data_IF_725107492000
#
_entry.id   IF_725107492000
#
_cell.length_a   1.000
_cell.length_b   1.000
_cell.length_c   1.000
_cell.angle_alpha   90.00
_cell.angle_beta   90.00
_cell.angle_gamma   90.00
#
_symmetry.space_group_name_H-M   'P 1'
#
loop_
_entity.id
_entity.type
_entity.pdbx_description
1 polymer ?
#
# COMPACT_ATOMS: atom_id res chain seq x y z
N UNK A 1 8.78 11.49 29.90
CA UNK A 1 8.43 10.01 29.39
C UNK A 1 7.08 10.36 29.96
N UNK A 2 6.07 10.28 28.91
CA UNK A 2 4.48 10.40 28.83
C UNK A 2 4.10 8.93 27.89
N UNK A 3 4.42 8.15 28.71
CA UNK A 3 3.59 6.65 28.23
C UNK A 3 1.95 7.06 27.72
N UNK A 4 1.90 7.66 26.53
CA UNK A 4 0.59 7.80 26.04
C UNK A 4 0.30 5.98 25.35
N UNK A 5 -0.91 5.56 26.41
CA UNK A 5 -1.50 4.13 26.23
C UNK A 5 -2.69 4.30 25.21
N UNK A 6 -2.39 3.60 23.90
CA UNK A 6 -3.78 3.62 22.71
C UNK A 6 -4.84 2.32 23.65
N UNK A 7 -5.72 2.13 22.91
CA UNK A 7 -6.58 1.05 23.15
C UNK A 7 -7.21 0.70 21.42
N UNK A 8 -7.47 -0.51 21.08
CA UNK A 8 -7.82 -0.95 19.96
C UNK A 8 -9.54 -1.36 20.80
N UNK A 9 -10.00 -0.56 19.58
CA UNK A 9 -12.09 -0.51 20.28
C UNK A 9 -12.88 -0.93 18.85
N UNK A 10 -14.27 -1.50 19.48
CA UNK A 10 -15.12 -1.71 18.52
C UNK A 10 -15.49 -0.94 17.61
N UNK A 11 -15.67 -1.76 15.94
CA UNK A 11 -16.17 -1.08 14.74
C UNK A 11 -17.44 -0.03 14.92
N UNK A 12 -17.93 0.92 14.49
CA UNK A 12 -18.94 1.43 14.42
C UNK A 12 -19.21 2.70 13.10
N UNK A 13 -20.65 2.21 12.57
CA UNK A 13 -20.42 2.80 11.72
C UNK A 13 -20.80 4.96 11.83
N UNK A 14 -20.59 5.24 11.43
CA UNK A 14 -20.11 6.88 10.96
C UNK A 14 -20.28 6.92 9.41
N UNK A 15 -20.65 8.10 9.10
CA UNK A 15 -20.86 8.81 7.81
C UNK A 15 -18.74 9.70 7.79
N UNK A 16 -18.23 9.44 6.67
CA UNK A 16 -16.83 10.45 7.10
C UNK A 16 -16.65 11.95 7.94
N UNK A 17 -16.24 11.99 8.72
CA UNK A 17 -16.63 13.50 9.56
C UNK A 17 -15.56 14.48 8.32
N UNK A 18 -16.38 15.21 8.19
CA UNK A 18 -15.78 16.34 7.31
C UNK A 18 -14.00 17.43 8.05
N UNK A 19 -14.04 17.12 9.55
CA UNK A 19 -12.86 17.48 10.00
C UNK A 19 -11.82 16.35 10.05
N UNK A 20 -11.21 15.35 9.28
CA UNK A 20 -10.52 14.79 9.49
C UNK A 20 -9.61 14.45 8.64
N UNK A 21 -8.27 14.43 9.39
CA UNK A 21 -7.08 14.31 8.63
C UNK A 21 -6.28 13.51 7.98
N UNK A 22 -6.19 13.32 6.81
CA UNK A 22 -5.82 12.34 5.64
C UNK A 22 -3.98 11.93 6.43
N UNK A 23 -3.93 10.75 6.61
CA UNK A 23 -2.75 10.60 6.68
C UNK A 23 -2.28 9.74 5.63
N UNK A 24 -3.02 8.43 4.60
CA UNK A 24 -2.79 7.67 3.99
C UNK A 24 -4.13 7.58 3.18
N UNK A 25 -4.00 7.42 1.90
CA UNK A 25 -4.69 6.61 0.93
C UNK A 25 -3.78 5.44 0.34
N UNK A 26 -4.64 4.47 0.17
CA UNK A 26 -3.68 2.90 -0.45
C UNK A 26 -4.60 2.40 -1.00
N UNK A 27 -4.53 1.89 -2.12
CA UNK A 27 -4.97 0.22 -2.64
C UNK A 27 -4.72 -0.77 -3.16
N UNK A 28 -5.37 -1.73 -3.55
CA UNK A 28 -4.70 -3.08 -4.11
C UNK A 28 -6.06 -3.65 -4.66
N UNK A 29 -6.47 -4.34 -5.49
CA UNK A 29 -6.44 -5.36 -5.81
C UNK A 29 -6.38 -6.54 -6.04
N UNK A 30 -7.29 -7.63 -5.51
CA UNK A 30 -6.57 -9.47 -5.87
C UNK A 30 -6.93 -10.12 -7.23
N UNK A 31 -6.85 -11.75 -7.27
CA UNK A 31 -6.73 -12.51 -8.01
C UNK A 31 -8.43 -12.64 -9.10
N UNK A 32 -9.43 -11.96 -7.83
CA UNK A 32 -10.80 -12.52 -8.00
C UNK A 32 -11.41 -10.84 -8.60
N UNK A 33 -10.33 -9.96 -9.27
CA UNK A 33 -10.46 -8.71 -9.68
C UNK A 33 -11.61 -7.74 -8.74
N UNK A 34 -11.55 -8.11 -7.31
CA UNK A 34 -11.88 -7.37 -6.32
C UNK A 34 -11.06 -6.79 -5.25
N UNK A 35 -11.64 -5.40 -5.09
CA UNK A 35 -10.44 -4.60 -4.95
C UNK A 35 -10.68 -3.86 -3.69
N UNK A 36 -10.06 -3.14 -2.70
CA UNK A 36 -10.01 -2.53 -1.12
C UNK A 36 -9.07 -1.25 -1.32
N UNK A 37 -9.89 -0.13 -1.42
CA UNK A 37 -9.47 1.24 -0.84
C UNK A 37 -9.64 1.85 0.23
N UNK A 38 -8.20 1.89 0.73
CA UNK A 38 -7.89 1.75 2.42
C UNK A 38 -7.64 3.73 2.71
N UNK A 39 -8.39 4.38 3.60
CA UNK A 39 -8.31 5.47 3.66
C UNK A 39 -7.89 5.90 4.90
N UNK A 40 -6.94 6.04 5.72
CA UNK A 40 -6.70 6.23 7.47
C UNK A 40 -6.79 7.63 7.33
N UNK A 41 -8.04 8.26 8.30
CA UNK A 41 -7.73 9.09 8.83
C UNK A 41 -7.67 9.43 10.25
N UNK A 42 -7.78 10.72 11.10
CA UNK A 42 -7.42 10.77 12.52
C UNK A 42 -8.58 11.81 12.76
N UNK A 43 -9.30 11.28 14.14
CA UNK A 43 -10.81 11.74 14.00
C UNK A 43 -11.15 12.45 15.69
N UNK A 44 -11.35 13.56 16.11
CA UNK A 44 -11.67 14.18 15.15
C UNK A 44 -9.80 15.04 14.69
N UNK A 45 -9.96 15.77 13.93
CA UNK A 45 -8.78 17.08 13.36
C UNK A 45 -8.02 16.98 15.13
N UNK A 46 -6.88 17.08 15.01
CA UNK A 46 -6.79 17.76 16.51
C UNK A 46 -5.55 18.21 15.97
N UNK A 47 -4.99 19.44 16.71
CA UNK A 47 -3.73 20.01 16.82
C UNK A 47 -2.71 18.94 17.66
N UNK A 48 -1.44 18.33 17.08
CA UNK A 48 -0.58 17.67 17.80
C UNK A 48 -0.58 16.16 18.06
N UNK A 49 -1.12 15.75 16.83
CA UNK A 49 -0.22 14.77 16.73
C UNK A 49 0.70 14.62 15.56
N UNK A 50 1.82 14.08 15.66
CA UNK A 50 2.83 14.08 14.93
C UNK A 50 2.61 13.00 13.79
N UNK A 51 2.06 13.63 12.48
CA UNK A 51 1.88 12.31 11.78
C UNK A 51 3.03 11.96 10.42
N UNK A 52 3.41 13.46 11.03
CA UNK A 52 5.31 12.99 9.93
C UNK A 52 6.14 11.45 10.11
N UNK A 53 5.97 10.93 11.42
CA UNK A 53 6.39 9.62 11.66
C UNK A 53 5.72 8.31 11.48
N UNK A 54 4.11 8.81 10.74
CA UNK A 54 3.13 7.98 10.05
C UNK A 54 3.62 7.18 8.85
N UNK A 55 3.54 6.08 8.79
CA UNK A 55 3.50 5.48 7.44
C UNK A 55 2.68 4.43 7.10
N UNK A 56 2.35 3.91 6.00
CA UNK A 56 1.05 2.92 5.77
C UNK A 56 1.49 2.52 4.20
N UNK A 57 0.92 0.90 4.50
CA UNK A 57 0.74 0.33 3.38
C UNK A 57 -0.27 -0.76 3.39
N UNK A 58 -0.14 -1.27 2.18
CA UNK A 58 -1.22 -2.52 2.01
C UNK A 58 0.15 -4.08 0.92
N UNK A 59 0.23 -4.89 1.21
CA UNK A 59 0.51 -6.14 0.94
C UNK A 59 -0.32 -7.02 0.34
N UNK A 60 -0.22 -8.02 -0.58
CA UNK A 60 -1.38 -8.20 -1.32
C UNK A 60 -0.69 -9.82 -1.44
N UNK A 61 -1.07 -10.88 -0.67
CA UNK A 61 -0.33 -12.44 -1.08
C UNK A 61 -0.77 -13.25 -2.07
N UNK A 62 -0.34 -14.41 -2.00
CA UNK A 62 -1.15 -15.52 -3.12
C UNK A 62 -2.17 -15.80 -3.24
N UNK A 63 -2.42 -15.52 -1.60
CA UNK A 63 -3.94 -16.09 -1.41
C UNK A 63 -5.37 -15.02 -1.78
N UNK A 64 -4.87 -13.80 -2.38
CA UNK A 64 -5.51 -12.96 -2.12
C UNK A 64 -5.62 -12.06 -1.05
N UNK A 65 -5.10 -12.14 -0.10
CA UNK A 65 -5.28 -11.52 1.40
C UNK A 65 -4.75 -10.16 1.04
N UNK A 66 -5.15 -9.37 1.40
CA UNK A 66 -4.74 -8.06 1.58
C UNK A 66 -3.95 -7.89 3.20
N UNK A 67 -2.94 -7.69 3.51
CA UNK A 67 -1.92 -6.86 4.78
C UNK A 67 -2.29 -5.74 4.85
N UNK A 68 -3.25 -5.27 5.39
CA UNK A 68 -3.09 -3.66 5.64
C UNK A 68 -2.18 -3.53 6.89
N UNK A 69 -1.21 -2.74 6.97
CA UNK A 69 0.10 -2.02 8.02
C UNK A 69 -0.11 -0.41 8.08
N UNK A 70 -0.06 -0.21 9.79
CA UNK A 70 0.57 1.20 9.83
C UNK A 70 1.34 1.37 10.47
N UNK A 71 2.81 1.65 10.54
CA UNK A 71 4.06 2.03 10.93
C UNK A 71 4.18 3.34 11.61
N UNK A 72 4.61 3.78 12.83
CA UNK A 72 4.60 4.37 13.50
C UNK A 72 6.71 4.30 13.69
N UNK A 73 7.05 5.55 12.73
CA UNK A 73 8.51 5.27 13.38
C UNK A 73 9.13 5.92 14.10
N UNK A 74 8.48 6.69 14.89
CA UNK A 74 9.01 7.33 16.27
C UNK A 74 8.82 6.54 17.32
N UNK A 75 7.93 5.87 17.84
CA UNK A 75 7.75 5.01 18.66
C UNK A 75 8.21 3.60 18.52
N UNK A 76 8.47 3.44 16.90
CA UNK A 76 8.84 2.02 16.31
C UNK A 76 7.71 0.68 17.07
N UNK A 77 6.65 1.44 16.81
CA UNK A 77 5.19 0.22 16.63
C UNK A 77 4.71 -0.16 15.35
N UNK A 78 4.04 -1.18 15.16
CA UNK A 78 3.43 -1.46 14.14
C UNK A 78 1.58 -2.11 14.13
N UNK A 79 0.94 -2.03 13.34
CA UNK A 79 -0.56 -2.14 14.12
C UNK A 79 -1.18 -2.31 12.00
N UNK A 80 -2.17 -3.25 11.92
CA UNK A 80 -3.31 -3.42 11.19
C UNK A 80 -3.61 -4.36 10.90
N UNK A 81 -4.49 -4.99 10.17
CA UNK A 81 -5.12 -6.47 9.75
C UNK A 81 -5.27 -6.87 8.09
N UNK A 82 -5.72 -7.78 8.21
CA UNK A 82 -5.79 -8.93 6.91
C UNK A 82 -7.43 -8.31 6.72
N UNK A 83 -7.46 -8.40 5.41
CA UNK A 83 -8.68 -8.47 4.92
C UNK A 83 -8.59 -9.20 3.59
N UNK A 84 -9.72 -9.74 3.90
CA UNK A 84 -10.19 -11.15 2.63
C UNK A 84 -11.46 -10.67 1.98
N UNK A 85 -11.48 -10.17 0.52
CA UNK A 85 -12.43 -9.96 0.27
C UNK A 85 -13.34 -11.13 -0.92
N UNK A 86 -14.33 -11.70 -0.61
CA UNK A 86 -15.00 -12.56 -1.83
C UNK A 86 -16.26 -11.65 -2.66
N UNK A 87 -16.69 -12.71 -3.62
CA UNK A 87 -18.21 -11.84 -4.36
C UNK A 87 -19.05 -12.69 -3.49
N UNK A 88 -19.99 -11.74 -2.86
CA UNK A 88 -20.94 -12.00 -2.56
C UNK A 88 -22.52 -12.82 -3.47
N UNK A 89 -23.47 -13.76 -2.82
CA UNK A 89 -23.81 -14.01 -2.96
C UNK A 89 -25.32 -13.29 -3.89
N UNK A 90 -25.46 -11.99 -3.60
CA UNK A 90 -25.90 -11.12 -4.83
C UNK A 90 -25.08 -10.43 -5.35
N UNK A 91 -25.77 -10.09 -6.43
CA UNK A 91 -24.62 -9.12 -7.94
C UNK A 91 -24.48 -8.09 -7.32
N UNK A 92 -23.18 -7.33 -7.61
CA UNK A 92 -23.05 -6.16 -6.82
C UNK A 92 -22.63 -6.28 -5.32
N UNK A 93 -22.88 -7.30 -4.70
CA UNK A 93 -22.15 -7.12 -3.44
C UNK A 93 -20.77 -7.94 -3.19
N UNK A 94 -19.77 -7.64 -2.06
CA UNK A 94 -18.52 -8.13 -1.59
C UNK A 94 -18.82 -8.78 -0.09
N UNK A 95 -18.42 -9.86 0.06
CA UNK A 95 -17.96 -10.30 1.42
C UNK A 95 -17.00 -9.82 2.15
N UNK A 96 -16.69 -8.66 3.18
CA UNK A 96 -15.91 -8.69 3.66
C UNK A 96 -15.36 -8.95 4.71
N UNK A 97 -14.24 -9.57 5.19
CA UNK A 97 -13.71 -10.44 6.15
C UNK A 97 -12.77 -9.84 6.92
N UNK A 98 -12.44 -9.03 8.07
CA UNK A 98 -11.23 -8.49 8.89
C UNK A 98 -11.00 -9.65 9.50
N UNK A 99 -9.72 -9.57 9.61
CA UNK A 99 -8.66 -10.71 10.37
C UNK A 99 -7.65 -9.95 11.66
N UNK A 100 -7.32 -10.75 12.82
CA UNK A 100 -5.76 -10.24 13.49
C UNK A 100 -4.92 -9.97 12.14
N UNK A 101 -3.89 -8.76 12.07
CA UNK A 101 -2.75 -8.82 11.28
C UNK A 101 -1.82 -10.26 11.43
N UNK A 102 -1.25 -10.73 10.24
CA UNK A 102 -0.61 -11.84 10.56
C UNK A 102 0.74 -11.63 10.80
N UNK A 103 1.43 -10.32 9.58
CA UNK A 103 2.47 -10.00 9.67
C UNK A 103 3.01 -9.62 10.63
N UNK A 104 4.45 -10.07 11.00
CA UNK A 104 5.53 -9.66 12.14
C UNK A 104 5.91 -8.29 11.27
N UNK A 105 7.04 -7.48 12.34
CA UNK A 105 7.73 -6.87 12.03
C UNK A 105 8.74 -7.41 10.96
N UNK A 106 9.04 -8.74 10.81
CA UNK A 106 10.09 -9.05 10.12
C UNK A 106 9.79 -9.08 8.36
N UNK A 107 8.30 -9.10 8.43
CA UNK A 107 7.61 -8.86 7.43
C UNK A 107 6.93 -7.70 6.40
N UNK A 108 7.54 -6.55 7.54
CA UNK A 108 6.98 -5.32 7.09
C UNK A 108 8.27 -4.53 6.41
N UNK A 109 8.22 -3.51 5.89
CA UNK A 109 9.00 -2.74 5.25
C UNK A 109 10.18 -1.95 5.89
N UNK A 110 10.26 -2.65 7.18
CA UNK A 110 10.72 -1.38 8.15
C UNK A 110 12.42 -2.19 8.62
N UNK A 111 13.22 -1.01 9.24
CA UNK A 111 14.63 -1.48 9.34
C UNK A 111 14.81 -1.95 10.73
N UNK A 112 15.72 -2.62 11.13
CA UNK A 112 15.96 -3.63 12.37
C UNK A 112 14.51 -4.11 13.29
N UNK A 113 13.73 -4.99 12.30
CA UNK A 113 12.63 -5.64 12.89
C UNK A 113 12.70 -5.76 14.26
N UNK A 114 13.56 -6.60 14.86
CA UNK A 114 13.58 -6.91 16.11
C UNK A 114 13.50 -5.48 16.86
N UNK A 115 13.25 -4.03 16.65
CA UNK A 115 13.35 -3.06 17.36
C UNK A 115 11.88 -2.54 17.17
N UNK A 116 11.33 -3.12 16.37
CA UNK A 116 9.75 -3.21 16.26
C UNK A 116 8.30 -3.61 17.48
N UNK A 117 7.73 -3.61 17.99
CA UNK A 117 6.62 -3.72 18.90
C UNK A 117 5.08 -3.73 17.97
N UNK A 118 4.39 -4.94 18.17
CA UNK A 118 3.08 -4.96 17.70
C UNK A 118 2.20 -4.27 18.88
N UNK A 119 1.41 -3.21 18.47
CA UNK A 119 0.26 -2.32 18.94
C UNK A 119 -0.89 -3.08 18.54
N UNK A 120 -1.55 -3.92 19.90
CA UNK A 120 -2.69 -4.52 19.52
C UNK A 120 -2.97 -4.85 18.26
N UNK A 121 -4.50 -5.28 18.38
CA UNK A 121 -5.06 -6.37 16.96
C UNK A 121 -6.92 -5.88 16.84
N UNK A 122 -6.59 -5.51 15.57
CA UNK A 122 -8.49 -5.29 15.33
C UNK A 122 -9.33 -6.81 15.75
N UNK A 123 -10.38 -6.77 16.47
CA UNK A 123 -11.12 -8.23 16.23
C UNK A 123 -11.67 -8.51 14.73
N UNK A 124 -11.56 -10.05 14.24
CA UNK A 124 -12.25 -10.58 13.63
C UNK A 124 -14.15 -9.92 13.50
N UNK A 125 -13.96 -9.35 12.15
CA UNK A 125 -15.59 -9.20 11.90
C UNK A 125 -15.60 -8.86 10.17
N UNK A 126 -16.98 -9.71 10.35
CA UNK A 126 -17.30 -9.79 8.96
C UNK A 126 -18.77 -9.40 8.29
N UNK A 127 -18.62 -8.72 7.21
CA UNK A 127 -19.66 -8.01 6.94
C UNK A 127 -19.92 -8.08 5.33
N UNK A 128 -21.12 -8.12 4.90
CA UNK A 128 -21.41 -8.21 3.62
C UNK A 128 -21.66 -6.31 2.94
N UNK A 129 -20.87 -5.97 2.11
CA UNK A 129 -21.08 -4.77 1.66
C UNK A 129 -21.26 -4.29 0.20
N UNK A 130 -22.19 -3.33 -0.46
CA UNK A 130 -22.41 -3.39 -1.88
C UNK A 130 -20.79 -2.48 -2.60
N UNK A 131 -20.92 -2.71 -3.64
CA UNK A 131 -19.83 -2.45 -4.47
C UNK A 131 -19.86 -0.68 -4.30
N UNK A 132 -18.49 -0.55 -3.75
CA UNK A 132 -18.17 0.87 -3.00
C UNK A 132 -18.57 1.68 -2.39
N UNK A 133 -19.20 0.45 -1.31
CA UNK A 133 -19.73 0.89 0.03
C UNK A 133 -18.35 1.03 0.91
N UNK A 134 -18.16 1.68 2.03
CA UNK A 134 -17.35 2.23 2.87
C UNK A 134 -17.56 1.64 4.59
N UNK A 135 -17.07 0.48 4.53
CA UNK A 135 -16.66 0.03 6.47
C UNK A 135 -15.63 1.10 6.83
N UNK A 136 -16.25 1.97 7.91
CA UNK A 136 -15.21 2.80 9.11
C UNK A 136 -14.92 1.47 10.16
N UNK A 137 -13.54 1.55 10.42
CA UNK A 137 -13.29 1.06 11.00
C UNK A 137 -11.93 1.50 11.98
N UNK A 138 -12.54 1.96 13.77
CA UNK A 138 -11.48 2.57 14.85
C UNK A 138 -10.62 1.62 15.14
N UNK A 139 -9.15 1.93 14.87
CA UNK A 139 -8.36 1.20 14.83
C UNK A 139 -7.45 1.31 15.91
N UNK A 140 -7.28 2.69 16.60
CA UNK A 140 -6.71 2.81 18.01
C UNK A 140 -7.58 4.58 18.39
N UNK A 141 -7.37 3.96 19.43
CA UNK A 141 -7.89 5.46 20.61
C UNK A 141 -7.35 5.72 21.67
N UNK A 142 -6.45 6.87 21.13
CA UNK A 142 -5.59 8.20 22.80
C UNK A 142 -6.63 8.40 23.33
N UNK A 143 -6.68 7.71 24.32
CA UNK A 143 -7.11 7.96 26.39
C UNK A 143 -6.01 9.21 26.52
N UNK A 144 -5.93 10.58 26.85
CA UNK A 144 -7.77 10.62 27.40
C UNK A 144 -8.47 11.28 26.21
N UNK A 145 -7.80 11.76 25.42
CA UNK A 145 -8.54 13.07 24.27
C UNK A 145 -9.34 12.29 23.47
N UNK A 146 -9.82 10.74 23.36
CA UNK A 146 -10.53 10.22 22.49
C UNK A 146 -10.47 9.91 21.19
N UNK A 147 -9.19 10.50 21.02
CA UNK A 147 -9.11 10.95 19.59
C UNK A 147 -8.66 9.51 18.84
N UNK A 148 -8.93 9.29 17.73
CA UNK A 148 -8.78 7.79 16.93
C UNK A 148 -8.58 8.23 15.73
N UNK A 149 -7.28 6.93 15.62
CA UNK A 149 -7.62 6.67 14.06
C UNK A 149 -8.16 5.84 13.31
N UNK A 150 -8.74 6.12 12.14
CA UNK A 150 -9.77 5.37 11.72
C UNK A 150 -9.52 4.29 10.15
N UNK A 151 -9.61 3.53 9.84
CA UNK A 151 -9.29 3.26 8.55
C UNK A 151 -11.28 2.92 7.73
N UNK A 152 -11.08 3.44 7.10
CA UNK A 152 -12.27 3.31 5.44
C UNK A 152 -11.91 2.90 4.38
N UNK A 153 -12.39 1.68 4.69
CA UNK A 153 -12.07 0.58 3.95
C UNK A 153 -13.49 0.47 2.66
N UNK A 154 -12.92 1.07 1.48
CA UNK A 154 -14.07 1.15 0.35
C UNK A 154 -13.85 -0.49 -0.48
N UNK A 155 -14.59 -1.14 -0.90
CA UNK A 155 -14.30 -2.25 -1.46
C UNK A 155 -15.38 -1.91 -3.08
N UNK A 156 -14.82 -2.75 -3.85
CA UNK A 156 -14.65 -2.35 -4.86
C UNK A 156 -14.72 -3.59 -6.37
N UNK A 157 -15.03 -3.59 -7.59
CA UNK A 157 -14.43 -4.27 -8.51
C UNK A 157 -13.24 -3.91 -9.71
N UNK A 158 -12.40 -4.26 -9.61
CA UNK A 158 -11.33 -4.08 -10.74
C UNK A 158 -12.10 -3.07 -12.14
N UNK A 159 -11.42 -1.52 -11.76
CA UNK A 159 -12.17 -0.58 -12.87
C UNK A 159 -13.10 0.61 -12.39
N UNK A 160 -13.74 0.55 -10.95
CA UNK A 160 -14.71 1.02 -10.59
C UNK A 160 -13.93 2.19 -9.23
N UNK A 161 -12.51 2.08 -9.11
CA UNK A 161 -12.39 3.27 -8.15
C UNK A 161 -12.36 4.95 -8.68
N UNK A 162 -13.27 5.39 -8.83
CA UNK A 162 -14.15 6.74 -8.23
C UNK A 162 -13.88 7.39 -6.74
N UNK A 163 -12.93 7.82 -6.54
CA UNK A 163 -12.56 8.37 -5.30
C UNK A 163 -13.82 9.53 -5.30
N UNK A 164 -14.84 9.58 -4.24
CA UNK A 164 -16.12 10.16 -4.17
C UNK A 164 -15.33 12.10 -3.00
N UNK A 165 -13.81 11.89 -3.50
CA UNK A 165 -13.39 13.18 -3.09
C UNK A 165 -14.06 14.74 -3.44
N UNK A 166 -14.48 15.51 -3.11
CA UNK A 166 -14.94 16.73 -3.78
C UNK A 166 -13.87 17.09 -4.87
N UNK A 167 -14.19 17.89 -5.65
CA UNK A 167 -13.19 18.59 -7.17
C UNK A 167 -12.43 19.21 -5.89
N UNK A 168 -10.99 18.83 -6.48
CA UNK A 168 -9.72 19.29 -6.16
C UNK A 168 -8.75 19.72 -7.43
N UNK A 169 -8.04 20.94 -7.17
CA UNK A 169 -6.87 20.66 -8.28
C UNK A 169 -5.78 19.48 -8.54
N UNK A 170 -5.77 18.52 -9.67
CA UNK A 170 -5.02 17.99 -9.95
C UNK A 170 -3.20 18.31 -9.41
N UNK A 171 -2.38 17.90 -8.85
CA UNK A 171 -0.91 17.98 -8.76
C UNK A 171 -0.43 17.01 -9.52
N UNK A 172 0.91 17.16 -10.10
CA UNK A 172 1.70 16.43 -10.37
C UNK A 172 2.23 14.76 -9.67
N UNK A 173 2.25 15.43 -8.33
CA UNK A 173 2.69 14.41 -7.06
C UNK A 173 1.23 13.37 -7.02
N UNK A 174 0.15 13.48 -7.40
CA UNK A 174 -0.95 12.77 -7.58
C UNK A 174 -1.12 12.02 -8.66
N UNK A 175 -0.03 11.84 -9.52
CA UNK A 175 -0.19 11.02 -10.91
C UNK A 175 0.55 9.45 -10.45
N UNK A 176 -0.64 8.85 -10.16
CA UNK A 176 -0.38 7.12 -10.30
C UNK A 176 0.01 6.57 -11.24
N UNK A 177 1.29 5.66 -11.18
CA UNK A 177 1.63 4.62 -11.91
C UNK A 177 0.68 3.44 -11.99
N UNK A 178 1.12 2.33 -12.35
CA UNK A 178 -0.04 1.28 -12.38
C UNK A 178 1.09 -0.02 -13.16
N UNK A 179 0.95 -0.68 -12.20
CA UNK A 179 1.23 -2.40 -12.50
C UNK A 179 -0.20 -3.20 -12.84
N UNK A 180 -0.47 -3.73 -13.88
CA UNK A 180 -1.24 -5.18 -14.45
C UNK A 180 -0.75 -6.11 -14.74
N UNK A 181 -0.84 -7.32 -13.78
CA UNK A 181 -0.31 -8.38 -14.09
C UNK A 181 1.24 -8.54 -14.52
N UNK A 182 2.06 -7.79 -14.15
CA UNK A 182 3.75 -7.22 -14.54
C UNK A 182 4.39 -8.34 -14.49
N UNK A 183 5.58 -8.39 -15.30
CA UNK A 183 6.45 -9.40 -15.41
C UNK A 183 8.13 -8.75 -15.54
N UNK A 184 8.84 -9.67 -15.11
CA UNK A 184 10.41 -8.79 -15.17
C UNK A 184 10.99 -9.46 -16.19
N UNK A 185 12.30 -8.83 -16.67
CA UNK A 185 13.48 -9.58 -17.18
C UNK A 185 14.45 -8.51 -17.04
N UNK A 186 15.55 -8.89 -16.97
CA UNK A 186 16.58 -8.50 -16.37
C UNK A 186 17.85 -9.28 -17.64
N UNK A 187 18.14 -8.11 -18.11
CA UNK A 187 19.38 -8.18 -18.94
C UNK A 187 18.79 -9.12 -20.40
N UNK A 188 17.59 -8.84 -20.73
CA UNK A 188 16.65 -9.74 -21.62
C UNK A 188 16.27 -10.63 -21.45
N UNK A 189 16.91 -11.49 -20.08
CA UNK A 189 16.78 -12.91 -19.84
C UNK A 189 15.15 -13.41 -19.90
N UNK A 190 15.08 -14.77 -19.20
CA UNK A 190 14.18 -15.08 -18.83
C UNK A 190 13.34 -14.33 -18.09
N UNK A 191 11.88 -14.00 -18.53
CA UNK A 191 10.71 -13.69 -17.67
C UNK A 191 11.11 -14.02 -16.38
N UNK A 192 10.93 -13.59 -14.83
CA UNK A 192 10.87 -13.88 -14.19
C UNK A 192 8.96 -13.82 -13.33
N UNK A 193 8.58 -14.99 -12.95
CA UNK A 193 6.81 -15.43 -12.94
C UNK A 193 6.44 -14.93 -11.69
N UNK A 194 5.58 -13.66 -11.72
CA UNK A 194 5.31 -13.39 -10.33
C UNK A 194 4.27 -14.41 -10.13
N UNK A 195 4.43 -14.39 -8.58
CA UNK A 195 3.08 -15.22 -8.06
C UNK A 195 2.71 -14.03 -6.92
N UNK A 196 1.36 -13.96 -6.60
CA UNK A 196 0.96 -12.61 -5.77
C UNK A 196 0.55 -11.67 -6.49
N UNK A 197 0.50 -10.43 -6.03
CA UNK A 197 0.22 -8.99 -6.50
C UNK A 197 0.23 -9.15 -8.23
N UNK A 198 -1.42 -9.26 -8.72
CA UNK A 198 -2.16 -8.77 -9.97
C UNK A 198 -1.82 -7.62 -10.28
N UNK A 199 -1.98 -6.66 -9.51
CA UNK A 199 -1.85 -5.16 -9.49
C UNK A 199 -1.42 -4.34 -8.48
N UNK A 200 -1.09 -3.26 -8.74
CA UNK A 200 0.20 -2.40 -7.53
C UNK A 200 -0.33 -0.97 -8.33
N UNK A 201 -0.93 -0.20 -7.93
CA UNK A 201 -0.61 1.41 -7.99
C UNK A 201 -0.43 2.60 -6.91
N UNK A 202 -0.25 3.30 -7.61
CA UNK A 202 0.25 4.64 -6.49
C UNK A 202 1.07 5.63 -7.10
N UNK A 203 1.73 6.56 -6.84
CA UNK A 203 2.42 7.50 -7.30
C UNK A 203 4.33 6.99 -6.66
N UNK A 204 4.19 5.93 -6.14
CA UNK A 204 5.41 4.87 -6.31
C UNK A 204 5.26 3.88 -6.51
N UNK A 205 5.92 3.22 -7.16
CA UNK A 205 6.06 1.63 -7.83
C UNK A 205 7.17 0.93 -7.04
N UNK A 206 7.31 0.12 -5.70
CA UNK A 206 7.92 -0.87 -5.58
C UNK A 206 8.34 -1.73 -6.03
N UNK A 207 9.69 -2.42 -6.75
CA UNK A 207 9.61 -3.78 -7.06
C UNK A 207 10.97 -4.40 -6.63
N UNK A 208 10.24 -5.20 -6.12
CA UNK A 208 11.87 -6.21 -5.41
C UNK A 208 11.76 -7.75 -6.35
N UNK A 209 13.15 -7.94 -6.53
CA UNK A 209 13.80 -8.40 -7.12
C UNK A 209 14.76 -9.50 -6.21
N UNK A 210 14.42 -10.68 -6.13
CA UNK A 210 15.12 -12.09 -5.42
C UNK A 210 16.76 -11.67 -5.69
N UNK A 211 17.68 -11.49 -4.72
CA UNK A 211 19.14 -11.89 -4.92
C UNK A 211 19.45 -10.19 -5.21
N UNK A 212 18.52 -9.41 -5.06
CA UNK A 212 18.82 -7.53 -5.59
C UNK A 212 18.38 -6.54 -4.92
N UNK A 213 17.37 -7.11 -4.24
CA UNK A 213 16.96 -5.71 -2.88
C UNK A 213 15.21 -5.68 -3.82
N UNK A 214 14.86 -4.29 -3.29
CA UNK A 214 14.09 -3.53 -3.68
C UNK A 214 14.51 -2.18 -4.90
N UNK A 215 13.94 -2.43 -5.64
CA UNK A 215 13.91 -0.86 -6.86
C UNK A 215 12.18 -0.04 -6.42
N UNK A 216 12.46 1.44 -6.07
CA UNK A 216 11.42 2.14 -6.37
C UNK A 216 11.37 3.17 -7.55
N UNK A 217 10.41 3.41 -7.85
CA UNK A 217 9.95 3.80 -9.43
C UNK A 217 9.02 5.16 -9.03
N UNK A 218 9.58 6.45 -9.56
CA UNK A 218 8.61 7.02 -9.42
C UNK A 218 8.77 8.13 -11.12
N UNK A 219 7.82 8.60 -11.12
CA UNK A 219 7.38 9.74 -12.08
C UNK A 219 8.36 11.13 -12.25
N UNK A 220 8.38 11.14 -10.81
CA UNK A 220 8.87 12.31 -9.86
C UNK A 220 10.11 12.29 -9.40
N UNK A 221 11.03 13.60 -9.57
CA UNK A 221 12.78 13.40 -9.52
C UNK A 221 12.90 13.52 -8.29
N UNK A 222 12.32 13.66 -7.00
CA UNK A 222 12.48 13.22 -5.55
C UNK A 222 14.09 13.68 -5.36
N UNK A 223 14.80 13.94 -5.50
CA UNK A 223 16.07 14.09 -5.50
C UNK A 223 16.46 14.03 -3.95
N UNK A 224 16.08 14.74 -3.53
CA UNK A 224 16.26 14.93 -1.75
C UNK A 224 16.25 13.48 -1.15
N UNK A 225 15.90 12.38 -1.98
CA UNK A 225 15.31 10.84 -1.44
C UNK A 225 16.06 10.17 -1.95
N UNK A 226 16.88 10.71 -3.07
CA UNK A 226 17.90 9.66 -3.36
C UNK A 226 17.22 9.07 -4.84
N UNK A 227 16.16 9.68 -4.95
CA UNK A 227 16.02 9.38 -6.86
C UNK A 227 16.66 9.93 -7.57
N UNK A 228 17.20 8.83 -8.51
CA UNK A 228 17.85 9.03 -9.93
C UNK A 228 16.94 8.67 -11.07
N UNK A 229 17.22 9.69 -12.55
CA UNK A 229 16.78 9.44 -13.60
C UNK A 229 17.63 8.14 -13.86
N UNK A 230 16.85 6.94 -14.16
CA UNK A 230 17.23 5.87 -14.76
C UNK A 230 16.46 5.18 -15.35
N UNK A 231 15.47 5.72 -16.03
CA UNK A 231 14.76 4.68 -17.01
C UNK A 231 13.63 5.37 -17.46
N UNK A 232 12.71 5.08 -18.64
CA UNK A 232 11.83 5.27 -18.70
C UNK A 232 10.74 4.59 -18.87
N UNK A 233 9.44 5.04 -18.88
CA UNK A 233 7.91 4.22 -18.87
C UNK A 233 7.34 5.03 -20.68
N UNK A 234 7.21 3.75 -21.08
CA UNK A 234 5.89 4.37 -22.02
C UNK A 234 4.87 3.11 -22.68
N UNK A 235 3.71 3.69 -22.91
CA UNK A 235 2.50 2.26 -22.58
C UNK A 235 2.51 1.38 -21.82
N UNK A 236 2.67 0.19 -22.15
CA UNK A 236 2.73 -0.82 -21.11
C UNK A 236 4.19 -1.36 -20.38
N UNK A 237 5.11 -0.83 -20.60
CA UNK A 237 6.52 -0.86 -20.52
C UNK A 237 7.34 0.11 -19.87
N UNK A 238 7.78 -0.45 -18.98
CA UNK A 238 8.71 0.22 -18.23
C UNK A 238 10.29 -0.18 -17.98
N UNK A 239 11.20 0.69 -18.60
CA UNK A 239 12.63 -0.21 -18.53
C UNK A 239 13.65 0.83 -17.83
N UNK A 240 14.53 0.48 -17.24
CA UNK A 240 15.86 1.19 -15.95
C UNK A 240 16.92 0.29 -16.31
N UNK A 241 18.36 1.31 -15.99
CA UNK A 241 19.45 0.32 -16.02
C UNK A 241 19.82 0.73 -14.50
N UNK A 242 20.20 -0.03 -13.90
CA UNK A 242 21.27 0.17 -12.29
C UNK A 242 22.14 -0.59 -12.56
N UNK A 243 23.25 0.00 -11.90
CA UNK A 243 24.79 -1.20 -11.49
C UNK A 243 25.16 -1.68 -13.03
N UNK A 244 25.00 -0.91 -14.26
CA UNK A 244 25.07 -1.97 -15.09
C UNK A 244 24.10 -3.00 -15.96
N UNK A 245 23.03 -3.29 -15.00
CA UNK A 245 22.32 -4.16 -15.48
C UNK A 245 21.11 -3.62 -15.71
N UNK A 246 20.38 -4.11 -16.87
CA UNK A 246 19.23 -3.74 -17.71
C UNK A 246 18.02 -3.98 -17.19
N UNK A 247 16.88 -3.31 -17.16
CA UNK A 247 16.00 -4.32 -16.20
C UNK A 247 14.27 -3.63 -17.09
N UNK A 248 13.61 -4.82 -17.48
CA UNK A 248 12.66 -4.41 -18.04
C UNK A 248 11.11 -4.89 -17.11
N UNK A 249 9.81 -3.71 -16.78
CA UNK A 249 8.80 -4.36 -16.34
C UNK A 249 7.54 -4.10 -17.36
N UNK A 250 7.26 -5.51 -17.52
CA UNK A 250 6.02 -5.36 -18.47
C UNK A 250 4.92 -5.53 -18.04
N UNK A 251 3.44 -5.00 -18.79
CA UNK A 251 2.15 -5.01 -17.51
C UNK A 251 1.08 -5.32 -18.75
N UNK A 252 0.27 -5.77 -18.41
CA UNK A 252 -1.31 -6.26 -19.13
C UNK A 252 -1.60 -4.09 -19.80
N UNK A 253 -1.91 -3.64 -19.03
CA UNK A 253 -2.43 -2.32 -19.09
C UNK A 253 -1.20 -1.10 -19.02
N UNK A 254 -1.49 -0.09 -19.08
CA UNK A 254 -0.61 1.32 -19.40
C UNK A 254 -0.46 1.50 -17.94
N UNK A 255 1.13 2.00 -18.22
CA UNK A 255 2.15 1.80 -16.42
C UNK A 255 1.95 3.76 -16.34
N UNK A 256 2.09 3.97 -17.14
CA UNK A 256 2.13 5.41 -16.79
C UNK A 256 0.57 6.32 -16.96
N UNK A 257 0.07 7.41 -16.58
CA UNK A 257 -0.86 8.09 -17.11
C UNK A 257 -0.64 9.25 -18.03
N UNK A 258 -1.50 9.14 -18.79
CA UNK A 258 -1.37 9.54 -20.33
C UNK A 258 -0.59 8.98 -21.63
N UNK A 259 -0.58 9.49 -23.12
CA UNK A 259 -0.17 8.49 -24.09
C UNK A 259 1.49 8.63 -24.18
N UNK A 260 2.01 9.37 -23.60
CA UNK A 260 3.53 10.00 -23.97
C UNK A 260 4.45 8.57 -23.32
N UNK A 261 5.51 9.01 -23.32
CA UNK A 261 6.69 8.59 -22.58
C UNK A 261 7.30 9.55 -21.55
N UNK A 262 7.46 8.86 -20.33
CA UNK A 262 7.96 9.67 -19.49
C UNK A 262 9.08 9.37 -18.88
N UNK A 263 9.66 10.06 -18.26
CA UNK A 263 11.08 9.57 -17.55
C UNK A 263 11.04 8.49 -16.20
N UNK A 264 11.81 7.61 -15.87
CA UNK A 264 11.40 7.30 -14.36
C UNK A 264 12.83 7.27 -14.16
N UNK A 265 12.13 7.43 -12.85
CA UNK A 265 13.12 7.95 -11.39
C UNK A 265 13.64 6.78 -10.71
N UNK A 266 14.76 6.46 -9.80
CA UNK A 266 14.73 5.09 -9.36
C UNK A 266 15.67 5.48 -8.25
N UNK A 267 15.15 4.63 -7.12
CA UNK A 267 15.94 4.52 -5.97
C UNK A 267 16.28 2.90 -5.57
N UNK A 268 17.28 2.33 -5.36
CA UNK A 268 17.83 1.25 -5.08
C UNK A 268 17.75 0.66 -3.60
N UNK A 269 16.87 -0.05 -2.81
CA UNK A 269 17.48 -0.81 -1.45
C UNK A 269 17.94 -2.06 -1.53
N UNK A 270 19.81 -2.30 -2.04
CA UNK A 270 20.09 -3.38 -1.68
C UNK A 270 19.46 -4.49 -0.90
N UNK A 271 20.01 -3.89 0.46
CA UNK A 271 19.35 -4.67 1.93
C UNK A 271 17.63 -4.49 2.28
N UNK A 272 17.02 -4.23 1.14
CA UNK A 272 15.73 -4.51 1.44
C UNK A 272 15.45 -6.10 0.95
N UNK A 273 14.62 -6.53 2.29
CA UNK A 273 13.74 -7.68 2.32
C UNK A 273 12.58 -7.92 2.79
N UNK A 274 11.98 -8.46 1.84
CA UNK A 274 10.83 -8.63 2.46
C UNK A 274 10.22 -9.53 3.58
N UNK A 275 11.10 -10.62 3.95
CA UNK A 275 10.45 -11.11 4.45
C UNK A 275 10.32 -12.64 3.92
N UNK A 276 10.89 -13.88 5.39
CA UNK A 276 10.90 -15.26 4.71
C UNK A 276 9.37 -15.77 4.31
N UNK A 277 8.23 -15.31 4.56
CA UNK A 277 6.98 -15.91 3.84
C UNK A 277 6.86 -15.20 2.45
N UNK A 278 7.42 -14.14 1.90
CA UNK A 278 7.00 -13.59 0.94
C UNK A 278 8.07 -13.71 -0.19
N UNK A 279 9.29 -13.63 0.42
CA UNK A 279 10.62 -14.78 -0.35
C UNK A 279 10.29 -15.93 -0.76
N UNK A 280 9.49 -17.07 0.07
CA UNK A 280 9.11 -18.33 -0.43
C UNK A 280 8.31 -18.42 -1.61
N UNK A 281 7.09 -17.06 -1.66
CA UNK A 281 5.95 -17.38 -2.35
C UNK A 281 6.50 -17.22 -3.35
N UNK A 282 7.41 -16.01 -4.12
CA UNK A 282 7.80 -15.20 -5.33
C UNK A 282 9.20 -14.91 -5.35
N UNK A 283 9.72 -14.93 -6.27
CA UNK A 283 10.54 -14.25 -6.61
C UNK A 283 10.95 -12.64 -7.13
N UNK A 284 9.81 -11.72 -7.14
CA UNK A 284 8.81 -11.01 -6.83
C UNK A 284 8.00 -10.47 -6.38
N UNK A 285 8.22 -10.00 -5.81
CA UNK A 285 6.95 -8.54 -4.67
C UNK A 285 7.27 -7.12 -5.26
N UNK A 286 5.52 -6.95 -5.28
CA UNK A 286 5.17 -5.45 -5.58
C UNK A 286 4.29 -4.99 -4.52
N UNK A 287 5.20 -3.53 -4.53
CA UNK A 287 4.38 -2.61 -3.56
C UNK A 287 4.44 -1.17 -4.25
N UNK A 288 3.12 -0.50 -3.55
CA UNK A 288 2.83 0.77 -4.17
C UNK A 288 2.52 1.58 -2.99
N UNK A 289 2.45 3.04 -2.88
CA UNK A 289 2.68 3.97 -2.21
C UNK A 289 3.08 5.48 -2.49
N UNK A 290 3.38 6.25 -1.06
CA UNK A 290 3.56 7.50 -1.66
C UNK A 290 5.07 6.88 -1.10
N UNK A 291 6.20 7.99 -1.74
CA UNK A 291 7.65 7.36 -1.72
C UNK A 291 8.30 7.01 -0.14
N UNK A 292 7.72 8.34 0.42
CA UNK A 292 7.97 8.05 2.02
C UNK A 292 7.69 6.95 2.94
N UNK A 293 6.53 6.07 2.31
CA UNK A 293 6.76 4.84 3.24
C UNK A 293 6.92 3.46 2.63
N UNK A 294 7.82 3.84 1.36
CA UNK A 294 8.46 2.95 0.63
C UNK A 294 10.04 3.09 1.13
N UNK A 295 10.78 4.22 1.50
CA UNK A 295 12.09 4.56 1.44
C UNK A 295 12.41 3.66 2.96
N UNK A 296 13.29 3.13 3.19
CA UNK A 296 14.03 2.70 4.11
C UNK A 296 15.56 3.49 4.46
#
# INVERSE_FOLDING_TARGET
MNKTSWICLLAVFLPPCPAAENLTTVWASNRDDLSAEFHTAVEPDADGVDLDSWRGGVQVDSQGVFHRYILDEAERVYFGYNVRLRKGSEDGTVELNVEPLSLRASDLPVSEPGAWAPLGSVASARKTLRTLDSLAMDLLVKAPTGQKVVDYITVGRDGHHRSRSAPRQFRAEEAEMELHTPTVTVNGGASLPVRGVLRAAGPTLGVYLQDRGLFLLSLLPHEEMGFRRAGSVSGTRLEFEWAGQAYAVDSRSRIAPGAGAFSIYVVHQPAYDPGEELRNQSPLVFSAGAPEALLR
#
